data_IF_234214209233
#
_entry.id   IF_234214209233
#
_cell.length_a   1.000
_cell.length_b   1.000
_cell.length_c   1.000
_cell.angle_alpha   90.00
_cell.angle_beta   90.00
_cell.angle_gamma   90.00
#
_symmetry.space_group_name_H-M   'P 1'
#
loop_
_entity.id
_entity.type
_entity.pdbx_description
1 polymer ?
#
# COMPACT_ATOMS: atom_id res chain seq x y z
N UNK A 1 -40.21 -8.21 26.45
CA UNK A 1 -38.87 -7.57 26.84
C UNK A 1 -37.89 -8.90 25.76
N UNK A 2 -36.99 -8.24 25.21
CA UNK A 2 -36.22 -8.75 24.10
C UNK A 2 -35.44 -10.13 24.56
N UNK A 3 -35.19 -10.67 22.97
CA UNK A 3 -34.10 -11.42 23.08
C UNK A 3 -33.35 -12.05 21.84
N UNK A 4 -33.62 -11.19 20.85
CA UNK A 4 -32.82 -11.65 19.12
C UNK A 4 -31.36 -10.61 18.93
N UNK A 5 -30.51 -11.11 20.11
CA UNK A 5 -29.12 -10.87 19.43
C UNK A 5 -28.48 -12.19 20.10
N UNK A 6 -27.91 -12.97 19.50
CA UNK A 6 -26.81 -13.91 19.10
C UNK A 6 -26.63 -14.61 17.50
N UNK A 7 -26.76 -14.00 16.76
CA UNK A 7 -25.99 -14.78 15.59
C UNK A 7 -25.43 -14.03 14.49
N UNK A 8 -24.82 -12.94 14.59
CA UNK A 8 -24.05 -12.13 13.77
C UNK A 8 -22.61 -12.27 14.00
N UNK A 9 -21.97 -12.53 15.75
CA UNK A 9 -20.84 -12.57 15.61
C UNK A 9 -20.16 -13.87 15.23
N UNK A 10 -20.45 -14.96 15.00
CA UNK A 10 -19.97 -16.26 14.32
C UNK A 10 -19.61 -15.98 13.16
N UNK A 11 -20.85 -15.64 12.34
CA UNK A 11 -20.65 -15.46 10.42
C UNK A 11 -18.84 -14.90 10.65
N UNK A 12 -18.97 -14.02 11.20
CA UNK A 12 -17.71 -12.87 10.49
C UNK A 12 -16.22 -13.56 10.83
N UNK A 13 -16.33 -14.55 11.96
CA UNK A 13 -15.36 -15.72 12.62
C UNK A 13 -14.73 -16.64 11.64
N UNK A 14 -15.88 -16.99 10.91
CA UNK A 14 -15.86 -17.96 9.44
C UNK A 14 -15.62 -17.05 8.08
N UNK A 15 -16.12 -16.05 7.93
CA UNK A 15 -15.43 -15.92 6.77
C UNK A 15 -14.00 -15.34 7.12
N UNK A 16 -13.34 -14.71 8.12
CA UNK A 16 -11.96 -14.26 8.03
C UNK A 16 -10.91 -15.70 8.10
N UNK A 17 -11.61 -17.28 7.83
CA UNK A 17 -11.07 -18.22 8.23
C UNK A 17 -11.08 -18.85 6.81
N UNK A 18 -11.87 -18.73 5.95
CA UNK A 18 -12.26 -18.70 4.35
C UNK A 18 -11.24 -17.75 4.03
N UNK A 19 -11.39 -16.62 3.78
CA UNK A 19 -10.61 -15.34 3.32
C UNK A 19 -8.53 -15.61 3.81
N UNK A 20 -8.48 -16.88 4.86
CA UNK A 20 -7.12 -17.12 5.39
C UNK A 20 -6.28 -17.94 4.99
N UNK A 21 -7.37 -18.97 4.04
CA UNK A 21 -6.89 -19.99 3.33
C UNK A 21 -6.10 -19.88 2.33
N UNK A 22 -4.94 -20.52 2.11
CA UNK A 22 -3.96 -20.58 0.95
C UNK A 22 -4.79 -21.12 -0.25
N UNK A 23 -5.83 -21.60 -0.25
CA UNK A 23 -6.48 -21.63 -1.65
C UNK A 23 -7.41 -20.36 -1.96
N UNK A 24 -7.81 -19.40 -1.11
CA UNK A 24 -8.28 -18.33 -1.06
C UNK A 24 -7.25 -17.60 -1.86
N UNK A 25 -6.16 -17.32 -0.81
CA UNK A 25 -4.93 -16.40 -1.69
C UNK A 25 -4.34 -17.06 -2.71
N UNK A 26 -4.10 -18.27 -3.42
CA UNK A 26 -4.10 -18.89 -5.25
C UNK A 26 -5.00 -18.18 -5.88
N UNK A 27 -5.88 -18.29 -5.32
CA UNK A 27 -7.18 -17.81 -6.00
C UNK A 27 -7.05 -16.20 -6.54
N UNK A 28 -6.79 -15.48 -5.20
CA UNK A 28 -6.27 -14.22 -5.61
C UNK A 28 -5.23 -13.61 -6.36
N UNK A 29 -4.20 -14.66 -6.50
CA UNK A 29 -2.83 -14.41 -6.73
C UNK A 29 -3.35 -15.32 -8.78
N UNK A 30 -4.25 -16.22 -8.92
CA UNK A 30 -4.49 -16.33 -9.97
C UNK A 30 -5.44 -15.16 -10.37
N UNK A 31 -6.41 -14.78 -9.79
CA UNK A 31 -7.32 -14.25 -10.32
C UNK A 31 -6.23 -12.33 -10.55
N UNK A 32 -5.33 -12.12 -9.79
CA UNK A 32 -4.47 -10.38 -10.31
C UNK A 32 -3.76 -10.99 -11.46
N UNK A 33 -3.15 -12.03 -11.62
CA UNK A 33 -2.54 -12.68 -12.99
C UNK A 33 -3.31 -13.25 -14.02
N UNK A 34 -4.47 -12.97 -13.96
CA UNK A 34 -5.71 -13.82 -14.84
C UNK A 34 -5.31 -12.37 -16.55
N UNK A 35 -4.19 -12.97 -17.34
CA UNK A 35 -4.84 -12.04 -18.42
C UNK A 35 -5.66 -12.34 -19.31
N UNK A 36 -6.79 -11.28 -19.68
CA UNK A 36 -7.93 -12.32 -20.22
C UNK A 36 -7.84 -11.53 -21.93
N UNK A 37 -7.25 -12.31 -22.77
CA UNK A 37 -7.31 -12.13 -24.11
C UNK A 37 -7.98 -12.05 -24.97
N UNK A 38 -8.93 -11.64 -25.17
CA UNK A 38 -10.50 -11.67 -25.86
C UNK A 38 -10.32 -10.79 -27.05
N UNK A 39 -8.94 -10.94 -27.90
CA UNK A 39 -9.10 -10.99 -29.02
C UNK A 39 -9.79 -12.10 -29.86
N UNK A 40 -10.79 -11.56 -31.13
CA UNK A 40 -11.63 -12.12 -31.64
C UNK A 40 -12.34 -13.56 -31.54
N UNK A 41 -12.07 -14.34 -30.51
CA UNK A 41 -12.61 -15.78 -30.01
C UNK A 41 -13.75 -15.53 -29.47
N UNK A 42 -14.53 -14.61 -29.23
CA UNK A 42 -16.04 -14.64 -28.96
C UNK A 42 -17.03 -13.22 -30.53
N UNK A 43 -16.32 -13.01 -30.89
CA UNK A 43 -17.39 -13.05 -32.71
C UNK A 43 -17.59 -14.44 -33.00
N UNK A 44 -18.45 -14.88 -32.64
CA UNK A 44 -19.10 -15.62 -33.29
C UNK A 44 -21.00 -15.17 -33.58
N UNK A 45 -21.60 -15.22 -34.66
CA UNK A 45 -22.46 -14.59 -35.15
C UNK A 45 -23.04 -13.95 -34.07
N UNK A 46 -23.84 -12.93 -34.52
CA UNK A 46 -26.05 -12.45 -34.27
C UNK A 46 -26.12 -12.77 -33.12
N UNK A 47 -26.16 -11.60 -32.32
CA UNK A 47 -26.97 -12.00 -31.10
C UNK A 47 -26.29 -12.14 -30.02
N UNK A 48 -25.88 -10.83 -28.77
CA UNK A 48 -25.46 -11.13 -27.10
C UNK A 48 -24.17 -11.16 -27.21
N UNK A 49 -23.09 -11.03 -28.25
CA UNK A 49 -21.21 -11.46 -28.07
C UNK A 49 -21.36 -10.15 -27.34
N UNK A 50 -21.91 -9.06 -27.06
CA UNK A 50 -21.54 -7.58 -26.55
C UNK A 50 -22.06 -7.38 -24.88
N UNK A 51 -23.07 -7.52 -24.58
CA UNK A 51 -23.64 -7.88 -23.51
C UNK A 51 -23.51 -9.14 -22.92
N UNK A 52 -22.81 -10.18 -23.08
CA UNK A 52 -22.05 -11.13 -22.79
C UNK A 52 -20.58 -10.81 -22.03
N UNK A 53 -19.70 -10.30 -22.93
CA UNK A 53 -18.55 -9.29 -22.77
C UNK A 53 -18.48 -8.60 -21.49
N UNK A 54 -19.84 -7.73 -21.47
CA UNK A 54 -19.78 -6.53 -20.59
C UNK A 54 -20.39 -7.16 -19.48
N UNK A 55 -21.05 -8.51 -18.88
CA UNK A 55 -21.89 -8.64 -18.21
C UNK A 55 -20.03 -9.81 -17.42
N UNK A 56 -19.51 -10.35 -18.37
CA UNK A 56 -18.69 -11.21 -17.44
C UNK A 56 -17.22 -10.28 -17.02
N UNK A 57 -17.08 -9.52 -17.97
CA UNK A 57 -16.60 -8.17 -17.25
C UNK A 57 -16.69 -7.95 -16.29
N UNK A 58 -18.09 -7.43 -16.15
CA UNK A 58 -18.51 -7.20 -15.01
C UNK A 58 -18.70 -7.94 -13.47
N UNK A 59 -18.97 -9.02 -13.51
CA UNK A 59 -18.59 -10.08 -12.98
C UNK A 59 -17.24 -10.19 -12.56
N UNK A 60 -16.13 -10.05 -13.58
CA UNK A 60 -15.23 -10.44 -13.15
C UNK A 60 -14.45 -9.29 -12.24
N UNK A 61 -14.98 -7.84 -12.52
CA UNK A 61 -14.18 -6.60 -11.85
C UNK A 61 -15.26 -7.25 -10.15
N UNK A 62 -16.26 -7.26 -10.50
CA UNK A 62 -17.37 -7.55 -9.16
C UNK A 62 -16.28 -8.64 -7.95
N UNK A 63 -15.93 -9.35 -9.14
CA UNK A 63 -15.69 -10.56 -7.99
C UNK A 63 -14.21 -10.13 -7.65
N UNK A 64 -13.49 -10.05 -8.23
CA UNK A 64 -11.80 -8.86 -8.07
C UNK A 64 -11.97 -8.03 -7.09
N UNK A 65 -13.01 -7.00 -6.96
CA UNK A 65 -12.98 -5.90 -6.03
C UNK A 65 -13.72 -6.65 -4.63
N UNK A 66 -14.38 -7.98 -4.37
CA UNK A 66 -14.91 -8.31 -3.45
C UNK A 66 -13.70 -9.21 -2.58
N UNK A 67 -13.04 -9.87 -3.71
CA UNK A 67 -11.76 -10.75 -3.36
C UNK A 67 -10.61 -10.04 -2.96
N UNK A 68 -10.11 -9.19 -3.69
CA UNK A 68 -8.99 -8.30 -3.29
C UNK A 68 -9.70 -6.80 -2.91
N UNK A 69 -10.17 -6.25 -1.70
CA UNK A 69 -10.70 -5.20 -1.33
C UNK A 69 -9.69 -4.03 -1.39
N UNK A 70 -8.25 -4.49 -1.37
CA UNK A 70 -7.59 -3.09 -0.89
C UNK A 70 -6.34 -3.06 -2.32
N UNK A 71 -6.12 -4.01 -3.73
CA UNK A 71 -5.16 -3.71 -4.70
C UNK A 71 -5.70 -3.93 -5.65
N UNK A 72 -5.71 -2.24 -6.30
CA UNK A 72 -5.67 -2.38 -7.69
C UNK A 72 -4.42 -1.64 -7.72
N UNK A 73 -3.84 -2.20 -8.85
CA UNK A 73 -2.22 -1.92 -9.54
C UNK A 73 -2.62 -1.78 -10.89
N UNK A 74 -2.85 -0.59 -11.68
CA UNK A 74 -2.66 -0.46 -13.15
C UNK A 74 -1.23 -0.59 -13.28
N UNK A 75 -0.34 -1.30 -13.58
CA UNK A 75 0.64 -1.04 -14.44
C UNK A 75 0.00 -0.11 -15.80
N UNK A 76 0.19 0.79 -16.26
CA UNK A 76 -0.31 2.17 -17.12
C UNK A 76 1.10 2.22 -17.79
N UNK A 77 1.40 2.19 -19.44
CA UNK A 77 2.60 2.52 -19.75
C UNK A 77 2.96 3.96 -19.48
N UNK A 78 2.65 5.13 -18.72
CA UNK A 78 2.27 5.98 -18.33
C UNK A 78 3.10 6.32 -17.04
N UNK A 79 3.33 5.24 -16.25
CA UNK A 79 3.68 5.29 -14.65
C UNK A 79 3.38 4.16 -13.71
N UNK A 80 3.63 4.14 -12.59
CA UNK A 80 3.08 3.48 -11.32
C UNK A 80 1.90 3.70 -10.69
N UNK A 81 0.91 3.36 -10.71
CA UNK A 81 -0.70 3.66 -10.50
C UNK A 81 -0.94 3.13 -9.06
N UNK A 82 -0.78 2.96 -8.08
CA UNK A 82 -1.21 2.27 -7.23
C UNK A 82 -2.83 3.05 -6.61
N UNK A 83 -3.60 2.18 -6.35
CA UNK A 83 -5.31 2.82 -5.64
C UNK A 83 -5.02 2.36 -4.07
N UNK A 84 -4.69 2.87 -3.61
CA UNK A 84 -5.53 2.38 -2.30
C UNK A 84 -6.64 2.69 -1.51
N UNK A 85 -7.04 2.67 -0.28
CA UNK A 85 -8.16 2.98 0.40
C UNK A 85 -8.43 3.97 1.52
N UNK A 86 -9.03 4.89 1.70
CA UNK A 86 -9.32 5.45 2.62
C UNK A 86 -10.60 6.07 3.04
N UNK A 87 -11.24 5.61 4.30
CA UNK A 87 -12.63 5.87 4.72
C UNK A 87 -13.38 5.47 3.78
N UNK A 88 -13.20 3.81 3.08
CA UNK A 88 -13.37 3.34 1.91
C UNK A 88 -14.20 3.93 0.62
N UNK A 89 -12.87 4.76 0.49
CA UNK A 89 -12.90 6.07 -1.09
C UNK A 89 -11.79 5.19 -1.84
N UNK A 90 -11.84 5.22 -2.69
CA UNK A 90 -10.62 5.36 -3.43
C UNK A 90 -9.44 6.31 -3.34
N UNK A 91 -8.54 5.89 -3.37
CA UNK A 91 -7.07 6.88 -3.63
C UNK A 91 -6.53 6.54 -4.27
N UNK A 92 -6.28 7.18 -5.49
CA UNK A 92 -5.52 7.03 -6.69
C UNK A 92 -4.09 7.72 -6.35
N UNK A 93 -2.80 7.24 -6.30
CA UNK A 93 -1.63 6.99 -5.85
C UNK A 93 -0.19 7.11 -6.98
N UNK A 94 -0.36 8.31 -7.84
CA UNK A 94 0.59 8.16 -8.83
C UNK A 94 2.38 7.68 -8.34
N UNK A 95 2.72 7.65 -8.49
CA UNK A 95 4.75 7.15 -8.37
C UNK A 95 5.04 6.51 -7.15
N UNK A 96 3.99 5.20 -7.01
CA UNK A 96 3.39 4.41 -6.13
C UNK A 96 3.81 3.06 -7.41
N UNK A 97 4.99 2.44 -6.64
CA UNK A 97 4.94 1.11 -7.54
C UNK A 97 4.34 -0.04 -6.59
N UNK A 98 4.20 -1.10 -6.79
CA UNK A 98 4.08 -2.36 -6.16
C UNK A 98 4.90 -3.38 -6.60
N UNK A 99 6.00 -3.95 -5.64
CA UNK A 99 6.92 -4.52 -6.16
C UNK A 99 6.61 -6.24 -5.18
N UNK A 100 6.26 -7.19 -5.70
CA UNK A 100 6.37 -8.65 -4.84
C UNK A 100 7.39 -8.51 -4.05
N UNK A 101 7.48 -8.65 -2.68
CA UNK A 101 8.33 -9.37 -1.69
C UNK A 101 7.74 -10.52 -0.99
N UNK A 102 8.94 -10.93 -0.16
CA UNK A 102 8.39 -11.95 0.82
C UNK A 102 8.50 -11.69 2.20
N UNK A 103 7.17 -11.04 2.66
CA UNK A 103 7.28 -10.46 4.08
C UNK A 103 7.73 -11.09 4.89
N UNK A 104 8.36 -11.59 6.07
CA UNK A 104 8.67 -12.35 7.49
C UNK A 104 8.36 -11.36 8.34
N UNK A 105 8.04 -11.43 9.30
CA UNK A 105 7.66 -11.28 10.71
C UNK A 105 8.53 -11.08 11.79
N UNK A 106 9.67 -10.13 11.72
CA UNK A 106 10.28 -10.10 12.79
C UNK A 106 9.75 -10.47 14.08
N UNK A 107 10.45 -10.52 15.79
CA UNK A 107 9.83 -10.46 16.70
C UNK A 107 10.05 -9.34 16.97
N UNK A 108 9.15 -9.01 18.37
CA UNK A 108 8.59 -7.45 18.46
C UNK A 108 10.07 -6.76 19.13
N UNK A 109 10.62 -7.71 20.09
CA UNK A 109 11.82 -7.15 20.19
C UNK A 109 13.17 -6.38 19.47
N UNK A 110 13.47 -7.73 18.32
CA UNK A 110 14.46 -6.82 17.02
C UNK A 110 13.59 -5.87 16.78
N UNK A 111 12.24 -5.60 16.23
CA UNK A 111 11.70 -4.57 15.62
C UNK A 111 11.64 -3.37 16.66
N UNK A 112 11.64 -3.52 17.79
CA UNK A 112 11.71 -2.53 19.00
C UNK A 112 13.09 -2.04 18.89
N UNK A 113 14.42 -2.54 18.91
CA UNK A 113 15.89 -2.06 19.04
C UNK A 113 15.69 -1.08 17.69
N UNK A 114 15.49 -1.75 16.36
CA UNK A 114 15.02 -0.45 15.33
C UNK A 114 14.50 0.51 15.21
N UNK A 115 13.36 0.46 15.75
CA UNK A 115 12.69 1.67 16.10
C UNK A 115 13.21 2.40 17.04
N UNK A 116 13.71 2.09 17.89
CA UNK A 116 15.13 2.89 19.20
C UNK A 116 15.98 3.86 18.26
N UNK A 117 16.76 3.04 17.23
CA UNK A 117 18.11 3.19 16.42
C UNK A 117 17.18 4.97 15.81
N UNK A 118 15.76 4.48 15.05
CA UNK A 118 15.40 5.76 14.27
C UNK A 118 15.01 6.43 14.91
N UNK A 119 13.99 6.77 15.96
CA UNK A 119 13.80 7.61 16.65
C UNK A 119 14.60 8.62 17.01
N UNK A 120 15.99 8.11 17.67
CA UNK A 120 17.09 8.88 18.55
C UNK A 120 17.61 9.18 17.30
N UNK A 121 18.10 8.83 15.94
CA UNK A 121 19.52 9.10 14.86
C UNK A 121 19.17 9.52 13.95
N UNK A 122 18.38 8.23 13.77
CA UNK A 122 18.59 8.22 11.62
C UNK A 122 17.00 9.19 11.10
N UNK A 123 16.07 9.15 11.83
CA UNK A 123 15.22 10.50 11.30
C UNK A 123 15.85 12.00 11.96
N UNK A 124 16.41 11.81 12.63
CA UNK A 124 16.98 12.99 12.32
C UNK A 124 18.33 13.48 11.17
N UNK A 125 18.74 12.33 11.01
CA UNK A 125 19.84 12.33 9.77
C UNK A 125 19.25 12.59 8.53
N UNK A 126 18.10 11.67 8.49
CA UNK A 126 17.05 11.49 6.95
C UNK A 126 17.14 13.22 6.69
N UNK A 127 15.87 13.64 7.64
CA UNK A 127 15.60 14.79 7.57
C UNK A 127 16.60 15.94 6.69
N UNK A 128 17.44 15.78 7.33
CA UNK A 128 18.97 16.56 7.51
C UNK A 128 19.46 16.50 6.21
N UNK A 129 19.75 15.06 5.39
CA UNK A 129 20.16 15.58 4.64
C UNK A 129 19.00 15.86 2.83
N UNK A 130 18.17 15.81 3.21
CA UNK A 130 16.74 16.11 2.86
C UNK A 130 17.18 17.41 2.79
N UNK A 131 17.03 18.40 3.71
CA UNK A 131 16.61 19.64 3.85
C UNK A 131 18.02 20.79 3.74
N UNK A 132 19.63 19.67 3.29
CA UNK A 132 20.60 20.50 2.90
C UNK A 132 21.12 19.96 1.15
N UNK A 133 20.36 18.89 0.38
CA UNK A 133 20.81 18.77 -0.50
C UNK A 133 20.16 19.40 -1.37
N UNK A 134 21.02 20.40 -2.26
CA UNK A 134 20.19 21.38 -3.38
C UNK A 134 19.06 21.10 -3.92
N UNK A 135 19.05 19.93 -4.24
CA UNK A 135 17.95 19.29 -5.56
C UNK A 135 16.75 18.69 -4.65
N UNK A 136 16.93 18.49 -3.56
CA UNK A 136 16.35 17.78 -2.61
C UNK A 136 15.50 19.19 -1.67
N UNK A 137 16.02 20.26 -1.53
CA UNK A 137 15.19 21.66 -1.32
C UNK A 137 14.48 21.96 -2.66
N UNK A 138 14.88 21.94 -3.64
CA UNK A 138 14.28 22.72 -4.57
C UNK A 138 12.29 21.51 -4.83
N UNK A 139 13.13 19.79 -5.05
CA UNK A 139 11.68 19.01 -4.49
C UNK A 139 10.62 19.32 -3.50
N UNK A 140 11.35 19.70 -2.09
CA UNK A 140 10.63 20.23 -0.76
C UNK A 140 9.25 20.99 -1.09
N UNK A 141 10.30 22.22 -1.69
CA UNK A 141 9.45 23.80 -1.80
C UNK A 141 8.64 23.28 -3.01
N UNK A 142 8.38 22.68 -4.09
CA UNK A 142 7.84 22.20 -5.07
C UNK A 142 6.69 21.47 -4.21
N UNK A 143 6.55 20.78 -3.43
CA UNK A 143 5.70 20.00 -2.38
C UNK A 143 5.00 20.83 -1.84
N UNK A 144 5.06 22.24 -1.61
CA UNK A 144 4.58 22.95 -0.77
C UNK A 144 5.55 23.92 0.63
N UNK A 145 6.39 22.70 0.85
CA UNK A 145 6.73 23.03 2.02
C UNK A 145 7.60 24.58 1.92
N UNK A 146 7.30 25.01 3.30
CA UNK A 146 8.09 26.43 3.35
C UNK A 146 9.51 25.92 4.00
N UNK A 147 10.22 27.81 3.28
CA UNK A 147 11.58 27.21 3.68
C UNK A 147 11.80 26.93 5.66
N UNK A 148 10.73 27.91 6.62
CA UNK A 148 11.07 27.63 8.15
C UNK A 148 10.53 26.23 8.14
N UNK A 149 10.07 25.56 7.54
CA UNK A 149 10.02 24.24 7.83
C UNK A 149 11.14 23.27 7.41
N UNK A 150 11.96 23.54 6.20
CA UNK A 150 12.85 23.01 5.94
C UNK A 150 14.31 23.66 7.03
N UNK A 151 14.07 24.38 7.31
CA UNK A 151 15.21 24.68 8.53
C UNK A 151 15.06 23.92 9.48
N UNK A 152 13.17 23.67 9.62
CA UNK A 152 12.87 22.76 10.96
C UNK A 152 13.39 21.27 10.94
N UNK A 153 13.35 20.90 9.26
CA UNK A 153 13.78 19.34 9.05
C UNK A 153 15.38 19.58 9.63
N UNK A 154 15.87 20.27 9.14
CA UNK A 154 17.94 20.11 9.74
C UNK A 154 17.60 19.63 11.34
N UNK A 155 16.97 20.62 12.27
CA UNK A 155 16.62 19.82 13.41
C UNK A 155 15.95 18.36 13.80
N UNK A 156 15.65 17.71 12.92
CA UNK A 156 15.36 16.54 12.86
C UNK A 156 13.33 16.89 13.04
N UNK A 157 13.00 17.92 12.68
CA UNK A 157 11.32 17.71 13.30
C UNK A 157 10.84 17.75 12.00
N UNK A 158 9.75 16.92 11.36
CA UNK A 158 8.57 16.65 10.25
C UNK A 158 8.32 18.19 10.37
N UNK A 159 8.08 18.40 8.66
CA UNK A 159 7.21 19.73 8.23
C UNK A 159 5.48 19.27 8.70
N UNK A 160 4.76 19.89 8.97
CA UNK A 160 2.96 20.38 9.42
C UNK A 160 2.62 19.38 7.89
N UNK A 161 2.05 18.27 8.39
CA UNK A 161 1.38 17.55 7.37
C UNK A 161 2.52 16.19 7.09
N UNK A 162 3.34 16.41 7.19
CA UNK A 162 4.35 14.91 6.38
C UNK A 162 4.45 13.90 7.69
N UNK A 163 5.36 12.83 7.66
CA UNK A 163 5.78 12.00 8.50
C UNK A 163 7.06 11.23 7.51
N UNK A 164 8.09 10.59 8.12
CA UNK A 164 9.34 9.63 7.87
C UNK A 164 8.62 8.49 7.77
N UNK A 165 7.86 8.20 6.37
CA UNK A 165 7.69 6.08 6.66
C UNK A 165 8.63 5.39 5.68
N UNK A 166 8.54 4.54 6.12
CA UNK A 166 9.57 3.02 5.91
C UNK A 166 8.79 2.79 5.11
N UNK A 167 9.44 2.34 3.99
CA UNK A 167 8.82 2.06 2.31
C UNK A 167 8.54 0.06 2.80
N UNK A 168 10.00 -0.92 3.30
CA UNK A 168 9.84 -1.70 3.84
C UNK A 168 9.33 -1.94 5.67
N UNK A 169 8.38 -2.20 5.98
CA UNK A 169 8.49 -1.49 7.72
C UNK A 169 9.43 -2.96 8.51
N UNK A 170 9.76 -1.97 9.59
CA UNK A 170 10.63 -2.41 10.56
C UNK A 170 10.19 -4.28 11.09
N UNK A 171 8.94 -4.10 11.02
CA UNK A 171 8.62 -5.55 11.96
C UNK A 171 8.29 -6.64 10.68
N UNK A 172 8.72 -6.74 9.83
CA UNK A 172 9.28 -7.37 8.11
C UNK A 172 10.99 -6.87 7.88
N UNK A 173 11.40 -7.46 6.58
CA UNK A 173 12.55 -7.36 6.28
C UNK A 173 13.12 -5.89 6.12
N UNK A 174 12.34 -4.82 6.66
CA UNK A 174 12.53 -3.63 6.62
C UNK A 174 14.18 -2.79 6.83
N UNK A 175 14.83 -1.87 6.57
CA UNK A 175 15.94 -1.49 7.40
C UNK A 175 15.83 0.17 8.45
N UNK A 176 16.96 0.40 8.46
CA UNK A 176 16.94 2.22 8.76
C UNK A 176 17.66 2.47 7.62
N UNK A 177 18.22 1.86 6.09
CA UNK A 177 18.32 2.41 5.40
C UNK A 177 18.10 3.85 4.81
N UNK A 178 18.60 5.36 4.26
CA UNK A 178 17.68 6.16 3.69
C UNK A 178 17.12 5.76 2.51
N UNK A 179 17.39 4.62 1.82
CA UNK A 179 16.88 4.13 0.62
C UNK A 179 15.57 3.53 0.56
N UNK A 180 15.25 2.99 2.27
CA UNK A 180 13.96 2.57 2.40
C UNK A 180 12.87 3.54 3.06
N UNK A 181 13.29 4.91 3.18
CA UNK A 181 12.92 5.81 4.06
C UNK A 181 12.28 6.72 2.76
N UNK A 182 11.16 7.21 3.08
CA UNK A 182 10.41 8.58 2.54
C UNK A 182 9.42 9.22 3.05
N UNK A 183 10.00 10.56 3.26
CA UNK A 183 8.98 11.79 3.77
C UNK A 183 8.02 11.80 2.98
N UNK A 184 6.17 11.43 3.65
CA UNK A 184 5.50 11.31 2.43
C UNK A 184 4.23 12.09 3.45
N UNK A 185 3.73 13.01 2.56
CA UNK A 185 2.13 13.64 3.22
C UNK A 185 1.29 12.79 3.59
N UNK A 186 0.67 12.97 5.20
CA UNK A 186 0.21 12.54 6.00
C UNK A 186 -0.81 12.24 5.17
N UNK A 187 -2.17 13.07 4.64
CA UNK A 187 -3.24 13.38 4.07
C UNK A 187 -3.17 13.44 2.51
N UNK A 188 -3.62 12.44 1.82
CA UNK A 188 -4.45 10.95 1.81
C UNK A 188 -3.68 10.08 1.87
N UNK A 189 -2.06 10.70 1.30
CA UNK A 189 -1.21 9.56 0.84
C UNK A 189 -0.78 8.21 1.92
N UNK A 190 -0.02 9.08 2.93
CA UNK A 190 0.40 8.01 4.17
C UNK A 190 -0.53 7.40 4.49
N UNK A 191 -1.88 7.52 4.49
CA UNK A 191 -2.37 7.14 5.70
C UNK A 191 -3.17 5.79 4.30
N UNK A 192 -2.97 6.09 3.05
CA UNK A 192 -4.04 5.07 2.23
C UNK A 192 -2.84 3.94 1.76
N UNK A 193 -1.55 4.04 1.65
CA UNK A 193 -0.54 3.41 1.58
C UNK A 193 -0.62 2.73 2.98
N UNK A 194 -0.11 3.04 4.14
CA UNK A 194 -0.37 2.39 5.47
C UNK A 194 -1.42 1.39 5.55
N UNK A 195 -2.71 1.91 5.31
CA UNK A 195 -4.30 1.43 5.20
C UNK A 195 -3.89 -0.48 4.66
N UNK A 196 -3.24 -0.17 3.49
CA UNK A 196 -3.48 -1.43 2.60
C UNK A 196 -2.17 -2.15 3.46
N UNK A 197 -0.94 -2.00 3.86
CA UNK A 197 0.25 -2.97 4.16
C UNK A 197 -0.16 -3.29 5.48
N UNK A 198 -1.24 -2.48 6.42
CA UNK A 198 -1.87 -2.88 7.41
C UNK A 198 -2.77 -4.45 7.15
N UNK A 199 -3.68 -3.96 5.56
CA UNK A 199 -4.39 -5.12 5.80
C UNK A 199 -4.04 -6.51 5.02
N UNK A 200 -2.83 -6.48 4.35
CA UNK A 200 -2.07 -7.83 3.89
C UNK A 200 -1.33 -7.99 4.71
N UNK A 201 -0.90 -7.18 6.28
CA UNK A 201 -0.16 -8.25 7.15
C UNK A 201 -0.78 -8.21 8.69
N UNK A 202 -2.56 -7.96 8.62
CA UNK A 202 -2.74 -8.14 10.12
C UNK A 202 -3.25 -9.06 10.83
N UNK A 203 -2.93 -10.39 10.14
CA UNK A 203 -3.29 -11.71 10.45
C UNK A 203 -1.79 -12.45 10.69
N UNK A 204 -0.48 -11.78 10.18
CA UNK A 204 0.69 -12.53 10.80
C UNK A 204 0.99 -12.70 11.65
N UNK A 205 1.53 -13.60 12.32
CA UNK A 205 2.25 -13.72 13.44
C UNK A 205 4.10 -13.76 13.44
N UNK A 206 4.73 -14.12 14.88
CA UNK A 206 5.93 -14.15 14.30
C UNK A 206 6.23 -15.41 14.02
N UNK A 207 7.53 -15.35 12.74
CA UNK A 207 8.11 -16.92 11.92
C UNK A 207 6.83 -16.67 10.70
N UNK A 208 5.70 -16.13 10.89
CA UNK A 208 4.99 -16.40 9.33
C UNK A 208 5.61 -15.36 8.58
N UNK A 209 5.75 -16.45 7.02
CA UNK A 209 6.34 -15.37 5.69
C UNK A 209 5.55 -15.50 4.64
N UNK A 210 4.99 -15.02 4.06
CA UNK A 210 4.18 -14.50 3.04
C UNK A 210 4.62 -13.82 1.65
N UNK A 211 4.86 -14.18 0.16
CA UNK A 211 4.65 -13.54 -0.71
C UNK A 211 3.72 -12.12 -1.21
N UNK A 212 3.93 -10.93 -0.81
CA UNK A 212 2.81 -10.24 -0.83
C UNK A 212 2.91 -8.76 -2.01
N UNK A 213 2.17 -8.40 -2.77
CA UNK A 213 2.30 -7.28 -3.41
C UNK A 213 1.91 -5.83 -2.65
N UNK A 214 3.16 -5.63 -2.66
CA UNK A 214 3.96 -4.32 -1.82
C UNK A 214 3.77 -2.98 -2.44
N UNK A 215 3.18 -1.89 -1.69
CA UNK A 215 3.22 -0.63 -2.46
C UNK A 215 4.09 0.28 -1.30
N UNK A 216 5.11 0.69 -2.54
CA UNK A 216 5.96 1.38 -2.52
C UNK A 216 6.21 2.90 -3.12
N UNK A 217 6.11 3.69 -2.33
CA UNK A 217 6.65 5.21 -2.99
C UNK A 217 8.51 5.40 -3.73
N UNK A 218 8.07 5.86 -5.20
CA UNK A 218 9.58 5.53 -5.90
C UNK A 218 10.64 6.80 -4.97
N UNK A 219 10.12 7.55 -4.31
CA UNK A 219 10.62 8.67 -4.21
C UNK A 219 10.79 8.93 -2.89
N UNK A 220 12.39 9.57 -1.92
CA UNK A 220 12.00 10.03 -0.49
C UNK A 220 11.52 11.07 -0.56
N UNK A 221 10.80 11.63 -1.38
CA UNK A 221 9.46 12.98 -0.78
C UNK A 221 8.59 12.56 -1.81
N UNK A 222 7.11 11.89 -1.10
CA UNK A 222 5.78 11.51 -1.61
C UNK A 222 4.79 12.33 -1.01
N UNK A 223 4.09 13.22 -2.22
CA UNK A 223 3.87 13.20 -3.37
C UNK A 223 4.97 14.36 -4.25
N UNK A 224 4.97 13.94 -4.93
CA UNK A 224 6.24 15.44 -5.81
C UNK A 224 5.63 16.18 -5.87
N UNK A 225 6.23 17.99 -5.68
CA UNK A 225 5.27 18.59 -6.17
C UNK A 225 5.27 18.80 -7.49
N UNK A 226 3.91 19.45 -7.98
CA UNK A 226 3.85 19.85 -9.63
C UNK A 226 4.34 21.16 -10.05
#
# INVERSE_FOLDING_TARGET
KVSKVATTANLTKGMSRVTNSAKYRNAINVLNNFNLNIGNRFAYAGIGGSSLKSSFIDTYQTAKDKLSPYQYTKRTTDGDVFVGKLYGEDVILKDVKVDEITYSKRTREEAAKLRKVFQNTVKKEFLYSLATNPEKILELKKAGIPDFEIENMKKGKNPSGWQVHHNLPLDDGGTNDFENLTLVQNHPYHKAITNTQKTLTKDLTHGDSIDIDWPIPKYNIYPKGE
#
